data_IF_897173748396
#
_entry.id   IF_897173748396
#
_cell.length_a   1.000
_cell.length_b   1.000
_cell.length_c   1.000
_cell.angle_alpha   90.00
_cell.angle_beta   90.00
_cell.angle_gamma   90.00
#
_symmetry.space_group_name_H-M   'P 1'
#
loop_
_entity.id
_entity.type
_entity.pdbx_description
1 polymer ?
#
# COMPACT_ATOMS: atom_id res chain seq x y z
N UNK A 1 15.90 -11.51 -65.19
CA UNK A 1 17.66 -11.66 -64.93
C UNK A 1 17.85 -10.87 -64.39
N UNK A 2 17.94 -11.21 -62.70
CA UNK A 2 18.48 -10.52 -61.62
C UNK A 2 20.20 -11.39 -61.42
N UNK A 3 21.01 -10.40 -61.23
CA UNK A 3 21.76 -10.13 -60.22
C UNK A 3 22.64 -9.24 -59.59
N UNK A 4 23.49 -9.35 -58.12
CA UNK A 4 24.02 -8.41 -57.24
C UNK A 4 24.30 -7.07 -56.98
N UNK A 5 23.98 -7.21 -55.36
CA UNK A 5 24.38 -6.20 -54.72
C UNK A 5 25.72 -6.53 -54.40
N UNK A 6 26.34 -5.72 -54.13
CA UNK A 6 27.59 -6.14 -52.86
C UNK A 6 27.59 -4.79 -52.04
N UNK A 7 27.80 -5.01 -50.28
CA UNK A 7 27.89 -4.35 -49.77
C UNK A 7 29.15 -3.88 -48.95
N UNK A 8 29.46 -2.41 -48.98
CA UNK A 8 30.63 -1.85 -48.02
C UNK A 8 30.39 -0.59 -47.43
N UNK A 9 30.18 -0.21 -46.15
CA UNK A 9 30.79 0.13 -45.58
C UNK A 9 32.05 -0.05 -45.13
N UNK A 10 32.97 0.48 -44.32
CA UNK A 10 32.64 2.21 -43.89
C UNK A 10 33.61 3.39 -44.09
N UNK A 11 33.22 4.22 -43.93
CA UNK A 11 34.25 5.78 -43.77
C UNK A 11 34.25 6.18 -42.67
N UNK A 12 35.57 5.92 -41.97
CA UNK A 12 35.59 7.11 -40.48
C UNK A 12 34.90 8.90 -40.93
N UNK A 13 34.45 9.09 -40.09
CA UNK A 13 34.02 10.75 -39.70
C UNK A 13 34.79 10.88 -37.87
N UNK A 14 35.82 10.85 -37.50
CA UNK A 14 36.66 11.33 -36.67
C UNK A 14 35.99 12.92 -36.89
N UNK A 15 35.00 13.23 -35.48
CA UNK A 15 35.48 14.36 -35.31
C UNK A 15 36.00 14.79 -34.25
N UNK A 16 37.27 15.58 -33.51
CA UNK A 16 37.51 15.96 -31.81
C UNK A 16 36.70 16.77 -31.57
N UNK A 17 36.57 16.54 -30.38
CA UNK A 17 36.10 17.05 -28.64
C UNK A 17 35.96 18.73 -29.10
N UNK A 18 35.06 19.55 -28.98
CA UNK A 18 35.56 20.29 -27.93
C UNK A 18 33.98 20.62 -27.09
N UNK A 19 34.62 20.91 -25.92
CA UNK A 19 33.75 21.08 -24.49
C UNK A 19 32.14 21.90 -24.64
N UNK A 20 30.78 20.87 -24.17
CA UNK A 20 29.94 21.59 -23.49
C UNK A 20 29.13 20.37 -22.62
N UNK A 21 29.64 21.28 -21.34
CA UNK A 21 28.86 20.46 -20.20
C UNK A 21 27.88 20.73 -19.84
N UNK A 22 26.86 20.11 -20.63
CA UNK A 22 25.66 20.09 -20.09
C UNK A 22 25.48 18.85 -19.21
N UNK A 23 25.35 18.56 -17.77
CA UNK A 23 24.96 18.49 -16.76
C UNK A 23 23.25 17.35 -17.51
N UNK A 24 23.80 15.90 -18.19
CA UNK A 24 22.91 15.28 -17.70
C UNK A 24 22.23 14.97 -16.37
N UNK A 25 21.02 15.56 -16.47
CA UNK A 25 19.94 14.76 -14.89
C UNK A 25 20.64 13.41 -15.24
N UNK A 26 20.94 12.42 -14.19
CA UNK A 26 20.71 10.77 -14.29
C UNK A 26 19.37 10.58 -14.55
N UNK A 27 19.09 10.15 -15.44
CA UNK A 27 18.10 9.59 -16.17
C UNK A 27 18.18 8.08 -14.91
N UNK A 28 17.62 8.16 -13.96
CA UNK A 28 17.16 6.88 -13.36
C UNK A 28 16.45 6.02 -13.88
N UNK A 29 17.00 5.19 -14.83
CA UNK A 29 16.33 4.12 -15.54
C UNK A 29 15.32 3.42 -14.26
N UNK A 30 14.45 3.86 -14.04
CA UNK A 30 13.09 2.95 -13.22
C UNK A 30 12.73 1.54 -13.81
N UNK A 31 13.90 0.36 -13.35
CA UNK A 31 13.53 -1.00 -14.35
C UNK A 31 12.21 -0.95 -13.45
N UNK A 32 11.31 -0.94 -14.25
CA UNK A 32 9.27 -1.18 -13.96
C UNK A 32 9.56 -2.55 -13.97
N UNK A 33 9.55 -2.84 -13.05
CA UNK A 33 9.46 -4.72 -12.26
C UNK A 33 8.61 -4.54 -12.65
N UNK A 34 7.64 -5.77 -13.78
CA UNK A 34 6.61 -6.24 -13.59
C UNK A 34 6.04 -7.72 -12.74
N UNK A 35 5.47 -7.00 -11.76
CA UNK A 35 4.70 -7.97 -11.03
C UNK A 35 3.75 -8.48 -11.68
N UNK A 36 4.04 -10.23 -11.50
CA UNK A 36 3.34 -11.07 -11.95
C UNK A 36 1.67 -10.84 -11.61
N UNK A 37 0.62 -10.99 -12.29
CA UNK A 37 -0.93 -10.81 -12.01
C UNK A 37 -0.83 -12.57 -11.43
N UNK A 38 -2.21 -12.85 -10.66
CA UNK A 38 -2.65 -13.89 -10.02
C UNK A 38 -4.06 -13.72 -10.73
N UNK A 39 -4.80 -14.54 -10.69
CA UNK A 39 -6.15 -14.89 -11.56
C UNK A 39 -7.09 -15.00 -10.34
N UNK A 40 -6.94 -14.73 -9.32
CA UNK A 40 -7.84 -14.91 -8.11
C UNK A 40 -7.05 -14.33 -6.61
N UNK A 41 -7.38 -13.75 -5.75
CA UNK A 41 -7.10 -13.58 -4.58
C UNK A 41 -6.56 -15.16 -3.56
N UNK A 42 -7.16 -16.17 -4.08
CA UNK A 42 -6.61 -17.64 -3.35
C UNK A 42 -5.40 -18.01 -4.11
N UNK A 43 -4.71 -17.55 -5.69
CA UNK A 43 -4.04 -18.00 -6.07
C UNK A 43 -2.69 -16.98 -5.72
N UNK A 44 -3.30 -15.49 -5.45
CA UNK A 44 -1.87 -15.03 -4.55
C UNK A 44 -1.51 -15.37 -3.58
N UNK A 45 -2.25 -15.32 -2.20
CA UNK A 45 -2.51 -16.23 -0.90
C UNK A 45 -1.01 -17.23 -1.58
N UNK A 46 -1.85 -18.65 -2.08
CA UNK A 46 -1.17 -19.10 -2.24
C UNK A 46 1.09 -19.24 -3.00
N UNK A 47 0.66 -18.12 -3.96
CA UNK A 47 2.04 -17.90 -4.29
C UNK A 47 2.95 -17.41 -3.35
N UNK A 48 2.09 -16.44 -2.24
CA UNK A 48 3.27 -15.09 -1.77
C UNK A 48 3.61 -15.90 -0.63
N UNK A 49 3.25 -16.98 -0.09
CA UNK A 49 3.49 -17.98 0.80
C UNK A 49 3.13 -19.06 0.97
N UNK A 50 3.64 -20.27 0.32
CA UNK A 50 3.66 -21.27 0.14
C UNK A 50 3.47 -22.40 1.56
N UNK A 51 2.77 -22.78 2.10
CA UNK A 51 2.53 -23.96 3.21
C UNK A 51 1.96 -23.15 4.26
N UNK A 52 2.10 -21.61 4.21
CA UNK A 52 1.40 -21.10 5.36
C UNK A 52 -0.14 -21.23 5.88
N UNK A 53 -0.07 -22.11 6.81
CA UNK A 53 -1.41 -22.19 7.48
C UNK A 53 -2.89 -20.98 7.38
N UNK A 54 -4.21 -21.29 6.86
CA UNK A 54 -5.11 -19.81 6.58
C UNK A 54 -5.57 -19.57 8.17
N UNK A 55 -5.18 -19.95 8.99
CA UNK A 55 -5.58 -20.43 10.56
C UNK A 55 -5.17 -19.13 11.53
N UNK A 56 -4.12 -17.95 10.46
CA UNK A 56 -3.82 -16.61 10.59
C UNK A 56 -3.11 -16.10 9.86
N UNK A 57 -3.82 -15.70 8.37
CA UNK A 57 -3.21 -15.26 7.53
C UNK A 57 -3.43 -13.85 7.71
N UNK A 58 -2.33 -12.97 8.27
CA UNK A 58 -1.90 -11.56 7.66
C UNK A 58 -0.70 -11.74 6.08
N UNK A 59 -1.34 -10.90 5.08
CA UNK A 59 -0.29 -10.54 3.96
C UNK A 59 0.27 -8.91 4.33
N UNK A 60 1.07 -8.78 3.47
CA UNK A 60 1.03 -7.22 2.91
C UNK A 60 0.06 -6.60 1.81
N UNK A 61 -0.28 -6.04 1.62
CA UNK A 61 -1.08 -5.30 0.18
C UNK A 61 -0.25 -4.05 -0.39
N UNK A 62 0.14 -3.64 -1.26
CA UNK A 62 1.21 -2.80 -1.65
C UNK A 62 0.22 -2.19 -2.71
N UNK A 63 0.99 -1.28 -3.29
CA UNK A 63 0.32 -0.86 -4.55
C UNK A 63 -1.37 -0.34 -4.96
N UNK A 64 -2.07 -0.49 -3.55
CA UNK A 64 -3.86 -0.41 -2.90
C UNK A 64 -4.79 0.24 -3.88
N UNK A 65 -5.86 -0.05 -4.40
CA UNK A 65 -7.12 0.55 -4.16
C UNK A 65 -8.13 -0.13 -3.87
N UNK A 66 -8.97 0.77 -2.91
CA UNK A 66 -10.58 0.33 -2.82
C UNK A 66 -11.02 0.90 -3.79
N UNK A 67 -11.92 0.20 -4.10
CA UNK A 67 -13.40 0.68 -5.74
C UNK A 67 -14.58 -0.27 -5.14
N UNK A 68 -15.69 0.90 -5.82
CA UNK A 68 -16.78 0.42 -5.99
C UNK A 68 -16.97 -1.00 -6.72
N UNK A 69 -17.74 -1.59 -7.33
CA UNK A 69 -18.18 -3.01 -8.46
C UNK A 69 -18.01 -1.98 -9.78
N UNK A 70 -18.43 -0.90 -9.83
CA UNK A 70 -17.90 -0.28 -11.26
C UNK A 70 -16.21 0.08 -11.18
N UNK A 71 -15.89 0.28 -10.39
CA UNK A 71 -14.16 0.44 -9.99
C UNK A 71 -13.97 2.03 -10.17
N UNK A 72 -14.62 2.53 -9.48
CA UNK A 72 -14.41 3.78 -8.91
C UNK A 72 -14.02 3.83 -7.55
N UNK A 73 -13.05 4.53 -7.86
CA UNK A 73 -12.02 4.77 -6.05
C UNK A 73 -12.90 4.88 -4.95
N UNK A 74 -13.12 4.32 -4.06
CA UNK A 74 -13.95 5.16 -3.12
C UNK A 74 -13.27 4.67 -1.54
N UNK A 75 -13.60 5.62 -0.64
CA UNK A 75 -13.04 5.90 0.93
C UNK A 75 -13.15 4.73 1.75
N UNK A 76 -12.25 4.07 2.35
CA UNK A 76 -12.14 2.83 3.23
C UNK A 76 -13.62 2.75 4.46
N UNK A 77 -13.92 4.15 4.70
CA UNK A 77 -14.91 4.34 5.48
C UNK A 77 -16.61 3.88 5.01
N UNK A 78 -16.39 3.92 3.46
CA UNK A 78 -17.74 3.73 3.05
C UNK A 78 -18.93 2.48 3.49
N UNK A 79 -17.26 1.95 3.94
CA UNK A 79 -18.16 -0.07 4.24
C UNK A 79 -18.99 0.08 5.09
N UNK A 80 -18.56 1.47 6.03
CA UNK A 80 -19.61 1.37 7.42
C UNK A 80 -20.82 1.92 7.55
N UNK A 81 -20.90 2.78 6.02
CA UNK A 81 -22.58 3.77 5.76
C UNK A 81 -23.47 2.97 5.33
N UNK A 82 -23.29 2.12 4.57
CA UNK A 82 -24.15 1.17 3.55
C UNK A 82 -24.36 1.91 2.48
N UNK A 83 -23.50 3.64 2.48
CA UNK A 83 -24.04 4.34 1.38
C UNK A 83 -23.41 3.51 0.05
N UNK A 84 -22.52 2.81 0.00
CA UNK A 84 -22.21 1.88 -1.18
C UNK A 84 -23.07 1.06 -1.72
N UNK A 85 -24.63 1.58 -2.35
CA UNK A 85 -25.45 -0.02 -2.93
C UNK A 85 -24.61 -0.85 -3.45
N UNK A 86 -23.03 -0.81 -2.99
CA UNK A 86 -22.58 -2.21 -3.79
C UNK A 86 -20.78 -2.34 -3.17
N UNK A 87 -20.58 -4.26 -3.57
CA UNK A 87 -19.91 -4.11 -2.41
C UNK A 87 -18.22 -3.85 -2.59
N UNK A 88 -17.70 -3.31 -1.37
CA UNK A 88 -16.46 -2.51 -1.89
C UNK A 88 -15.56 -3.55 -1.94
N UNK A 89 -14.59 -3.55 -2.95
CA UNK A 89 -13.79 -4.47 -3.70
C UNK A 89 -12.48 -3.96 -3.25
N UNK A 90 -11.43 -4.65 -3.80
CA UNK A 90 -9.25 -4.02 -3.97
C UNK A 90 -9.18 -4.88 -4.94
N UNK A 91 -7.67 -3.39 -4.96
CA UNK A 91 -6.88 -4.42 -5.98
C UNK A 91 -5.79 -3.90 -5.38
N UNK A 92 -4.39 -4.34 -6.11
CA UNK A 92 -2.96 -4.13 -5.30
C UNK A 92 -2.22 -5.47 -5.86
N UNK A 93 -1.01 -5.48 -5.43
CA UNK A 93 0.06 -6.40 -4.71
C UNK A 93 -0.15 -7.35 -3.25
N UNK A 94 -0.66 -8.05 -3.46
CA UNK A 94 0.05 -9.48 -2.12
C UNK A 94 1.51 -9.66 -2.38
N UNK A 95 1.50 -8.87 -1.21
CA UNK A 95 3.18 -9.71 -0.80
C UNK A 95 3.21 -10.62 0.51
N UNK A 96 4.69 -10.93 0.79
CA UNK A 96 4.46 -12.13 1.82
C UNK A 96 4.68 -11.12 3.04
N UNK A 97 4.19 -12.11 4.02
CA UNK A 97 4.45 -10.97 5.57
C UNK A 97 5.50 -10.52 5.88
N UNK A 98 6.64 -10.94 5.65
CA UNK A 98 7.78 -10.84 5.87
C UNK A 98 8.90 -10.22 4.83
N UNK A 99 10.00 -10.00 5.08
CA UNK A 99 10.78 -9.31 4.06
C UNK A 99 10.95 -8.10 3.17
N UNK A 100 11.99 -7.71 2.68
CA UNK A 100 12.37 -6.53 1.96
C UNK A 100 11.00 -6.38 0.89
N UNK A 101 10.54 -5.43 0.74
CA UNK A 101 9.28 -5.08 -0.67
C UNK A 101 10.32 -4.91 -1.65
N UNK A 102 11.07 -4.24 -1.64
CA UNK A 102 12.43 -3.59 -2.76
C UNK A 102 12.79 -5.08 -3.28
N UNK A 103 13.36 -6.27 -2.32
CA UNK A 103 13.78 -6.89 -2.96
C UNK A 103 13.33 -8.25 -3.49
N UNK A 104 13.88 -8.79 -4.88
CA UNK A 104 13.62 -9.70 -5.62
C UNK A 104 12.96 -11.30 -4.96
N UNK A 105 13.30 -11.52 -3.49
CA UNK A 105 13.18 -12.24 -3.61
C UNK A 105 11.94 -12.80 -2.52
N UNK A 106 11.20 -11.57 -2.39
CA UNK A 106 10.25 -11.28 -1.93
C UNK A 106 9.08 -12.03 -2.68
N UNK A 107 8.34 -13.34 -2.98
CA UNK A 107 6.89 -13.10 -3.84
C UNK A 107 5.72 -12.07 -3.48
N UNK A 108 5.53 -11.56 -4.49
CA UNK A 108 4.65 -10.47 -5.02
C UNK A 108 3.46 -11.34 -6.51
N UNK A 109 2.35 -10.61 -6.23
CA UNK A 109 1.43 -11.25 -7.23
C UNK A 109 0.41 -10.09 -7.11
N UNK A 110 0.19 -9.19 -8.23
CA UNK A 110 -0.89 -8.30 -8.68
C UNK A 110 -2.41 -9.45 -8.62
N UNK A 111 -2.88 -8.61 -7.86
CA UNK A 111 -4.73 -9.24 -7.94
C UNK A 111 -5.58 -7.89 -8.65
N UNK A 112 -6.66 -8.14 -9.51
CA UNK A 112 -7.35 -6.78 -9.59
C UNK A 112 -8.63 -7.60 -9.23
N UNK A 113 -10.04 -6.54 -8.81
CA UNK A 113 -11.12 -6.39 -8.91
C UNK A 113 -11.58 -7.57 -8.05
N UNK A 114 -10.79 -7.61 -7.09
CA UNK A 114 -11.21 -8.59 -5.54
C UNK A 114 -11.89 -8.61 -4.69
N UNK A 115 -12.33 -9.83 -4.58
CA UNK A 115 -13.48 -10.23 -3.78
C UNK A 115 -13.98 -8.92 -2.63
N UNK A 116 -15.16 -9.11 -2.24
CA UNK A 116 -16.08 -7.85 -1.49
C UNK A 116 -15.28 -8.16 0.18
N UNK A 117 -14.90 -7.03 0.54
CA UNK A 117 -14.37 -6.48 1.81
C UNK A 117 -15.36 -7.14 2.86
N UNK A 118 -15.10 -7.59 3.75
CA UNK A 118 -16.09 -7.78 4.92
C UNK A 118 -15.78 -6.72 5.60
N UNK A 119 -14.90 -5.93 5.66
CA UNK A 119 -14.53 -5.25 6.72
C UNK A 119 -12.82 -4.36 6.84
N UNK A 120 -12.71 -3.45 7.73
CA UNK A 120 -11.18 -3.13 8.01
C UNK A 120 -11.11 -3.39 9.67
N UNK A 121 -9.72 -2.93 10.13
CA UNK A 121 -9.47 -3.01 11.42
C UNK A 121 -8.37 -2.32 11.70
N UNK A 122 -8.23 -1.06 12.52
CA UNK A 122 -7.19 -0.53 12.67
C UNK A 122 -5.80 -1.27 14.26
N UNK A 123 -4.76 -1.45 13.83
CA UNK A 123 -3.83 -2.61 14.65
C UNK A 123 -2.65 -1.96 14.64
N UNK A 124 -2.00 -2.04 15.61
CA UNK A 124 -1.41 -1.03 16.26
C UNK A 124 -1.79 0.27 16.98
N UNK A 125 -1.31 0.64 17.86
CA UNK A 125 -2.03 1.40 18.98
C UNK A 125 -2.29 0.62 20.04
N UNK A 126 -1.75 -0.64 20.34
CA UNK A 126 -2.17 -1.31 21.23
C UNK A 126 -1.56 -1.24 22.68
N UNK A 127 -2.93 -0.46 23.23
CA UNK A 127 -2.67 -0.69 24.84
C UNK A 127 -2.48 -2.10 25.02
N UNK A 128 -1.08 -2.67 25.69
CA UNK A 128 -0.65 -3.56 26.54
C UNK A 128 -0.50 -3.48 27.42
N UNK A 129 -0.63 -3.46 28.96
CA UNK A 129 0.04 -3.61 30.50
C UNK A 129 0.29 -2.19 30.40
N UNK A 130 -0.57 -1.78 30.32
CA UNK A 130 -0.10 -0.07 30.80
C UNK A 130 0.44 1.32 29.74
N UNK A 131 1.12 0.45 29.26
CA UNK A 131 2.20 1.08 28.40
C UNK A 131 1.62 1.01 26.71
N UNK A 132 1.30 2.62 25.94
CA UNK A 132 1.34 1.99 24.25
C UNK A 132 3.02 2.31 24.04
N UNK A 133 2.91 1.09 23.38
CA UNK A 133 4.09 0.66 22.80
C UNK A 133 4.18 1.98 21.50
N UNK A 134 5.05 3.20 22.05
CA UNK A 134 5.13 4.51 21.26
C UNK A 134 5.84 4.20 20.20
N UNK A 135 5.73 3.31 19.57
CA UNK A 135 6.39 3.07 18.25
C UNK A 135 5.93 2.89 16.93
N UNK A 136 5.36 3.47 16.03
CA UNK A 136 4.64 3.64 14.64
C UNK A 136 3.40 4.31 14.78
N UNK A 137 3.11 4.56 13.41
CA UNK A 137 1.74 5.45 13.02
C UNK A 137 0.89 3.69 13.12
N UNK A 138 -0.39 3.80 13.37
CA UNK A 138 -1.57 2.85 13.26
C UNK A 138 -1.82 2.42 12.07
N UNK A 139 -1.61 1.00 11.52
CA UNK A 139 -1.69 0.17 10.41
C UNK A 139 -3.64 -0.29 10.82
N UNK A 140 -3.62 0.04 9.05
CA UNK A 140 -4.76 -0.28 8.22
C UNK A 140 -4.71 -1.38 7.84
N UNK A 141 -5.83 -2.60 8.06
CA UNK A 141 -5.96 -4.13 7.76
C UNK A 141 -7.03 -4.40 7.09
N UNK A 142 -7.35 -4.80 5.78
CA UNK A 142 -8.51 -4.55 5.08
C UNK A 142 -9.36 -6.31 5.94
N UNK A 143 -9.98 -6.76 5.78
CA UNK A 143 -10.85 -7.79 6.07
C UNK A 143 -11.33 -8.62 4.73
N UNK A 144 -11.05 -9.83 4.70
CA UNK A 144 -12.05 -10.81 3.37
C UNK A 144 -12.17 -12.01 3.90
N UNK A 145 -12.85 -12.55 2.35
CA UNK A 145 -13.27 -14.21 2.89
C UNK A 145 -11.90 -15.22 2.98
N UNK A 146 -10.95 -14.18 2.41
CA UNK A 146 -9.48 -15.20 2.22
C UNK A 146 -8.27 -14.94 3.29
N UNK A 147 -8.51 -14.24 3.78
CA UNK A 147 -7.70 -13.48 5.13
C UNK A 147 -7.66 -11.95 5.48
N UNK A 148 -6.47 -11.70 6.11
CA UNK A 148 -5.95 -10.28 6.18
C UNK A 148 -4.89 -9.54 5.34
N UNK A 149 -5.17 -8.45 5.33
CA UNK A 149 -3.79 -8.03 4.75
C UNK A 149 -3.78 -6.33 5.20
N UNK A 150 -2.36 -6.32 5.48
CA UNK A 150 -1.79 -5.20 6.41
C UNK A 150 -1.31 -3.99 4.73
N UNK A 151 -2.23 -3.15 5.32
CA UNK A 151 -2.27 -1.88 3.89
C UNK A 151 -0.69 -1.37 4.13
N UNK A 152 0.07 -1.32 3.33
CA UNK A 152 1.52 -0.39 2.75
C UNK A 152 1.40 1.11 2.00
N UNK A 153 1.80 0.71 0.84
CA UNK A 153 1.65 1.83 0.14
C UNK A 153 0.71 1.90 -0.76
N UNK A 154 -0.39 3.11 -0.78
CA UNK A 154 -1.55 2.87 -1.60
C UNK A 154 -1.08 3.25 -3.15
N UNK A 155 -1.96 2.82 -3.85
CA UNK A 155 -2.30 3.02 -5.29
C UNK A 155 -1.83 4.71 -5.49
N UNK A 156 -1.22 5.05 -6.60
CA UNK A 156 -0.92 6.38 -7.25
C UNK A 156 -2.79 7.52 -6.93
N UNK A 157 -3.66 6.58 -7.69
CA UNK A 157 -4.92 7.42 -7.86
C UNK A 157 -5.68 7.44 -6.22
N UNK A 158 -5.10 6.47 -5.22
CA UNK A 158 -5.84 6.34 -4.34
C UNK A 158 -5.40 6.96 -3.06
N UNK A 159 -4.24 7.72 -3.29
CA UNK A 159 -3.34 8.40 -2.02
C UNK A 159 -3.98 9.55 -1.18
N UNK A 160 -5.10 9.73 -2.13
CA UNK A 160 -5.36 11.19 -1.07
C UNK A 160 -6.55 10.36 0.22
N UNK A 161 -7.19 9.28 -0.80
CA UNK A 161 -8.46 8.45 0.08
C UNK A 161 -7.85 7.67 0.96
N UNK A 162 -6.70 6.84 1.02
CA UNK A 162 -5.45 5.86 2.02
C UNK A 162 -5.24 7.32 2.99
N UNK A 163 -4.81 8.60 2.45
CA UNK A 163 -4.25 9.75 3.38
C UNK A 163 -5.64 10.33 4.59
N UNK A 164 -6.28 9.85 3.95
CA UNK A 164 -8.09 10.72 5.16
C UNK A 164 -8.14 9.42 5.96
N UNK A 165 -8.28 8.41 5.65
CA UNK A 165 -8.30 7.30 5.96
C UNK A 165 -7.49 6.89 7.05
N UNK A 166 -6.26 7.20 6.76
CA UNK A 166 -4.61 6.74 8.03
C UNK A 166 -4.95 7.92 8.93
N UNK A 167 -5.58 9.12 8.49
CA UNK A 167 -5.85 10.08 9.61
C UNK A 167 -6.97 10.10 10.48
N UNK A 168 -7.80 10.11 9.76
CA UNK A 168 -8.91 8.98 10.99
C UNK A 168 -8.33 8.09 11.98
N UNK A 169 -7.32 7.11 11.69
CA UNK A 169 -6.90 6.23 12.37
C UNK A 169 -5.97 6.33 13.50
N UNK A 170 -4.87 7.63 13.07
CA UNK A 170 -3.89 8.62 13.86
C UNK A 170 -5.15 8.96 15.26
N UNK A 171 -6.20 9.54 14.68
CA UNK A 171 -7.03 10.30 15.34
C UNK A 171 -7.40 8.96 16.31
N UNK A 172 -7.97 8.10 15.98
CA UNK A 172 -8.58 7.20 16.50
C UNK A 172 -7.67 6.44 18.10
N UNK A 173 -6.87 5.98 17.47
CA UNK A 173 -5.48 5.63 18.57
C UNK A 173 -5.36 6.84 19.81
N UNK A 174 -5.02 8.00 19.18
CA UNK A 174 -4.96 9.44 20.16
C UNK A 174 -6.39 9.26 21.00
N UNK A 175 -7.66 9.38 20.39
CA UNK A 175 -8.78 9.54 21.43
C UNK A 175 -8.80 7.84 22.55
N UNK A 176 -8.09 6.99 21.77
CA UNK A 176 -8.32 5.97 22.70
C UNK A 176 -7.16 6.14 24.07
N UNK A 177 -6.04 6.12 23.52
CA UNK A 177 -4.77 6.52 24.38
C UNK A 177 -5.46 7.85 25.29
N UNK A 178 -5.96 9.10 24.93
CA UNK A 178 -6.48 10.03 26.14
C UNK A 178 -7.55 9.63 27.15
N UNK A 179 -8.64 8.66 26.63
CA UNK A 179 -9.82 7.98 27.27
C UNK A 179 -9.19 6.43 28.70
N UNK A 180 -7.57 6.27 27.73
CA UNK A 180 -7.20 5.33 28.78
C UNK A 180 -6.76 5.90 30.23
N UNK A 181 -6.02 6.76 29.83
CA UNK A 181 -5.55 8.38 30.66
C UNK A 181 -6.41 8.47 32.03
N UNK A 182 -7.19 8.92 31.18
CA UNK A 182 -8.38 9.71 31.83
C UNK A 182 -10.02 8.84 31.22
N UNK A 183 -10.55 8.02 32.00
CA UNK A 183 -11.77 7.40 31.99
C UNK A 183 -12.69 7.98 31.47
N UNK A 184 -13.29 9.35 32.55
CA UNK A 184 -14.18 10.28 33.10
C UNK A 184 -13.47 11.81 31.96
N UNK A 185 -12.64 11.27 31.03
CA UNK A 185 -12.29 12.71 30.13
C UNK A 185 -13.19 12.96 28.92
N UNK A 186 -14.17 14.00 29.59
CA UNK A 186 -15.42 14.58 28.84
C UNK A 186 -14.69 14.97 27.50
N UNK A 187 -15.78 15.46 26.44
CA UNK A 187 -15.62 16.23 25.13
C UNK A 187 -14.28 17.07 25.19
N UNK A 188 -14.93 17.96 26.05
CA UNK A 188 -13.80 19.10 26.23
C UNK A 188 -12.43 18.85 26.23
N UNK A 189 -11.88 18.05 27.40
CA UNK A 189 -10.81 17.23 27.34
C UNK A 189 -10.10 16.59 26.28
N UNK A 190 -10.96 16.06 25.72
CA UNK A 190 -10.87 15.47 24.28
C UNK A 190 -10.40 16.12 23.09
N UNK A 191 -11.10 18.19 22.78
CA UNK A 191 -10.81 18.82 22.12
C UNK A 191 -9.72 19.85 22.47
N UNK A 192 -9.05 19.82 24.17
CA UNK A 192 -8.05 20.78 24.09
C UNK A 192 -6.92 21.06 23.37
N UNK A 193 -6.53 22.41 23.43
CA UNK A 193 -5.38 21.87 22.71
C UNK A 193 -4.61 21.47 23.46
N UNK A 194 -3.09 20.94 23.02
CA UNK A 194 -2.28 20.71 24.25
C UNK A 194 -1.57 21.50 25.06
N UNK A 195 -1.80 21.65 26.00
CA UNK A 195 -1.81 22.86 27.12
C UNK A 195 -0.43 23.15 26.95
N UNK A 196 0.06 24.54 27.00
CA UNK A 196 1.53 24.72 27.03
C UNK A 196 2.65 23.82 28.05
N UNK A 197 3.15 23.23 27.88
CA UNK A 197 4.51 22.39 27.98
C UNK A 197 5.55 22.92 29.53
N UNK A 198 4.85 22.81 30.34
CA UNK A 198 5.83 23.14 31.44
C UNK A 198 7.40 22.69 31.39
N UNK A 199 8.11 23.24 30.97
CA UNK A 199 9.64 22.62 31.20
C UNK A 199 10.35 22.22 32.28
#
# INVERSE_FOLDING_TARGET
>A
MHPFNPSSLPQNLYFKEEAARTSHPKDDYIVKREVLSAASEAEAWTATAPGVPQSQPLRRLVDYCIHSATGVPEPLEALRSGSSAGLLRFSGVVAAPKGDLASEATPQRRVEGVQELLGFEIVGGRVQDGAIASQGAPALVLVTGQGRYELSRPAQAYRRLAADAQGLAELVVEVRRALKTDPELGLEGLVAPPGPGGG
#
